data_IF_537946581113
#
_entry.id   IF_537946581113
#
_cell.length_a   1.000
_cell.length_b   1.000
_cell.length_c   1.000
_cell.angle_alpha   90.00
_cell.angle_beta   90.00
_cell.angle_gamma   90.00
#
_symmetry.space_group_name_H-M   'P 1'
#
loop_
_entity.id
_entity.type
_entity.pdbx_description
1 polymer ?
#
# COMPACT_ATOMS: atom_id res chain seq x y z
N UNK A 1 -26.18 -25.60 -21.56
CA UNK A 1 -25.49 -25.80 -20.40
C UNK A 1 -23.81 -25.50 -19.71
N UNK A 2 -23.12 -26.53 -20.34
CA UNK A 2 -21.62 -26.22 -20.47
C UNK A 2 -20.81 -25.13 -21.34
N UNK A 3 -21.47 -24.48 -22.62
CA UNK A 3 -21.07 -23.40 -22.74
C UNK A 3 -21.05 -22.19 -21.65
N UNK A 4 -21.79 -21.95 -20.84
CA UNK A 4 -22.96 -20.96 -20.10
C UNK A 4 -21.86 -21.15 -18.85
N UNK A 5 -21.36 -22.26 -18.77
CA UNK A 5 -20.56 -22.42 -17.28
C UNK A 5 -19.30 -22.83 -17.33
N UNK A 6 -18.71 -22.70 -18.36
CA UNK A 6 -17.53 -22.06 -19.10
C UNK A 6 -17.10 -20.42 -18.85
N UNK A 7 -17.86 -19.92 -19.56
CA UNK A 7 -18.44 -18.39 -19.80
C UNK A 7 -18.51 -18.15 -18.29
N UNK A 8 -19.16 -18.41 -17.35
CA UNK A 8 -18.88 -18.15 -15.78
C UNK A 8 -17.77 -18.02 -15.10
N UNK A 9 -17.17 -19.54 -15.33
CA UNK A 9 -16.02 -19.83 -14.67
C UNK A 9 -14.80 -18.70 -15.17
N UNK A 10 -14.68 -18.51 -16.99
CA UNK A 10 -13.94 -17.49 -16.95
C UNK A 10 -13.81 -16.05 -16.62
N UNK A 11 -15.13 -15.62 -16.04
CA UNK A 11 -15.24 -14.25 -16.34
C UNK A 11 -15.05 -14.36 -14.54
N UNK A 12 -15.52 -14.84 -13.34
CA UNK A 12 -14.94 -15.28 -12.18
C UNK A 12 -13.19 -15.52 -12.30
N UNK A 13 -12.62 -15.95 -12.56
CA UNK A 13 -11.12 -15.81 -12.84
C UNK A 13 -10.23 -14.43 -12.89
N UNK A 14 -11.63 -14.02 -14.09
CA UNK A 14 -10.88 -12.19 -14.31
C UNK A 14 -10.90 -11.21 -13.07
N UNK A 15 -11.76 -11.71 -12.36
CA UNK A 15 -12.53 -10.74 -11.31
C UNK A 15 -11.54 -10.85 -9.99
N UNK A 16 -10.78 -11.93 -9.91
CA UNK A 16 -9.46 -12.51 -8.88
C UNK A 16 -8.53 -11.08 -8.79
N UNK A 17 -7.93 -10.68 -9.82
CA UNK A 17 -6.88 -9.73 -10.13
C UNK A 17 -7.53 -8.46 -9.96
N UNK A 18 -8.34 -7.58 -9.84
CA UNK A 18 -8.70 -6.36 -9.27
C UNK A 18 -8.78 -6.31 -8.54
N UNK A 19 -9.19 -7.30 -7.43
CA UNK A 19 -9.05 -6.99 -6.07
C UNK A 19 -7.82 -6.68 -5.21
N UNK A 20 -6.52 -6.95 -5.93
CA UNK A 20 -5.20 -7.05 -5.29
C UNK A 20 -4.56 -5.85 -5.61
N UNK A 21 -5.39 -5.20 -6.49
CA UNK A 21 -4.38 -3.78 -7.36
C UNK A 21 -5.27 -2.34 -5.96
N UNK A 22 -6.24 -2.76 -5.39
CA UNK A 22 -6.33 -1.62 -4.07
C UNK A 22 -5.65 -1.58 -2.99
N UNK A 23 -4.46 -2.39 -3.41
CA UNK A 23 -3.44 -1.28 -2.14
C UNK A 23 -2.27 -0.59 -3.13
N UNK A 24 -1.68 0.31 -2.48
CA UNK A 24 -0.64 1.04 -3.08
C UNK A 24 0.46 1.24 -2.08
N UNK A 25 1.61 0.72 -2.17
CA UNK A 25 2.67 0.93 -1.44
C UNK A 25 3.05 2.66 -2.06
N UNK A 26 3.53 2.82 -0.71
CA UNK A 26 4.25 3.90 -0.42
C UNK A 26 5.22 3.79 0.14
N UNK A 27 6.24 4.34 -0.57
CA UNK A 27 7.96 4.66 0.47
C UNK A 27 8.15 5.98 -0.01
N UNK A 28 9.31 5.93 1.03
CA UNK A 28 10.03 7.65 1.42
C UNK A 28 11.07 7.18 2.59
N UNK A 29 11.69 8.36 2.68
CA UNK A 29 12.87 8.73 3.55
C UNK A 29 12.26 10.47 4.22
N UNK A 30 12.03 10.29 6.20
CA UNK A 30 12.08 10.95 6.81
C UNK A 30 12.90 11.86 7.33
N UNK A 31 13.77 12.88 6.81
CA UNK A 31 15.15 13.57 7.04
C UNK A 31 14.91 14.75 7.55
N UNK A 32 15.93 15.59 8.77
CA UNK A 32 16.04 16.51 9.48
C UNK A 32 16.39 17.68 8.53
N UNK A 33 15.70 18.55 8.66
CA UNK A 33 15.64 20.31 8.29
C UNK A 33 16.89 20.90 8.23
N UNK A 34 17.66 20.40 9.36
CA UNK A 34 19.01 21.30 9.71
C UNK A 34 20.23 21.13 9.33
N UNK A 35 20.48 19.13 8.44
CA UNK A 35 21.65 18.15 8.48
C UNK A 35 20.88 17.40 7.28
N UNK A 36 20.24 17.38 7.19
CA UNK A 36 19.30 16.50 5.93
C UNK A 36 19.60 14.69 6.12
N UNK A 37 20.05 14.32 8.04
CA UNK A 37 19.87 13.60 8.35
C UNK A 37 18.90 12.20 8.31
N UNK A 38 18.93 11.38 8.06
CA UNK A 38 17.37 10.57 8.19
C UNK A 38 17.02 10.42 9.70
N UNK A 39 15.64 10.31 10.05
CA UNK A 39 14.98 10.46 11.11
C UNK A 39 14.50 8.78 11.54
N UNK A 40 15.48 8.70 12.50
CA UNK A 40 14.27 7.60 13.06
C UNK A 40 13.20 7.36 14.36
N UNK A 41 12.16 6.24 13.64
CA UNK A 41 11.64 6.25 15.21
C UNK A 41 10.03 7.07 15.37
N UNK A 42 10.06 7.91 13.79
CA UNK A 42 8.94 8.64 13.42
C UNK A 42 7.43 7.74 13.00
N UNK A 43 6.89 8.54 13.27
CA UNK A 43 5.36 7.80 13.17
C UNK A 43 4.63 8.99 11.99
N UNK A 44 4.64 7.63 10.48
CA UNK A 44 3.83 8.22 9.18
C UNK A 44 2.78 7.77 9.08
N UNK A 45 1.75 8.90 9.25
CA UNK A 45 0.62 8.38 9.23
C UNK A 45 -0.45 8.67 7.75
N UNK A 46 -0.97 8.20 7.52
CA UNK A 46 -2.17 8.57 6.02
C UNK A 46 -3.38 9.25 7.04
N UNK A 47 -3.42 10.54 6.24
CA UNK A 47 -4.94 11.32 6.88
C UNK A 47 -5.61 10.94 6.76
N UNK A 48 -6.56 11.41 7.45
CA UNK A 48 -7.89 10.56 7.81
C UNK A 48 -8.23 9.19 8.17
N UNK A 49 -6.81 8.47 8.12
CA UNK A 49 -7.19 7.08 8.71
C UNK A 49 -6.46 6.44 10.08
N UNK A 50 -5.87 5.62 10.68
CA UNK A 50 -5.41 4.97 11.45
C UNK A 50 -4.28 4.50 10.95
N UNK A 51 -4.31 4.22 9.37
CA UNK A 51 -3.24 3.45 9.07
C UNK A 51 -1.91 4.21 8.68
N UNK A 52 -0.96 3.43 9.54
CA UNK A 52 0.39 3.94 9.31
C UNK A 52 1.90 3.20 9.76
N UNK A 53 2.75 3.71 10.17
CA UNK A 53 3.84 2.92 10.24
C UNK A 53 5.16 3.83 10.73
N UNK A 54 6.45 3.13 11.18
CA UNK A 54 7.31 3.48 12.08
C UNK A 54 8.64 3.69 11.12
N UNK A 55 9.03 5.02 11.06
CA UNK A 55 10.74 4.94 9.84
C UNK A 55 11.72 3.93 11.27
N UNK A 56 12.69 3.25 10.17
CA UNK A 56 13.67 2.75 10.58
C UNK A 56 14.79 3.07 11.22
N UNK A 57 16.07 2.82 11.13
CA UNK A 57 17.13 2.94 11.72
C UNK A 57 18.04 4.57 10.46
N UNK A 58 17.42 4.19 9.57
CA UNK A 58 17.73 5.36 8.16
C UNK A 58 16.96 6.25 8.22
N UNK A 59 15.89 6.16 8.82
CA UNK A 59 14.46 7.31 8.40
C UNK A 59 13.38 6.94 7.26
N UNK A 60 13.77 5.79 6.78
CA UNK A 60 12.89 5.13 5.50
C UNK A 60 11.74 4.46 6.15
N UNK A 61 10.35 4.75 5.34
CA UNK A 61 9.47 3.57 5.50
C UNK A 61 8.81 3.32 4.50
N UNK A 62 7.98 2.13 4.74
CA UNK A 62 7.31 2.08 3.97
C UNK A 62 5.56 1.77 4.15
N UNK A 63 4.40 1.81 3.12
CA UNK A 63 3.33 2.12 3.96
C UNK A 63 2.71 2.01 3.01
N UNK A 64 1.49 0.46 3.24
CA UNK A 64 0.65 -0.13 2.25
C UNK A 64 -1.04 0.91 2.38
N UNK A 65 -1.24 1.63 1.43
CA UNK A 65 -2.39 2.12 1.25
C UNK A 65 -3.36 2.05 0.72
N UNK A 66 -4.43 2.22 0.77
CA UNK A 66 -6.07 1.28 0.18
C UNK A 66 -6.77 2.76 -0.54
N UNK A 67 -6.41 3.63 -1.63
CA UNK A 67 -7.28 4.26 -2.38
C UNK A 67 -8.73 4.63 -2.21
N UNK A 68 -8.98 5.87 -1.56
CA UNK A 68 -10.72 5.81 -1.46
C UNK A 68 -11.47 5.69 -2.59
#
# INVERSE_FOLDING_TARGET
MRKITILLAFLFMLGVDYANAQTRTISGKVTSSEDGGGIPGVTVLVKGTQVGTITDLEGSYTLNVTPD
#
